data_IF_170296806126
#
_entry.id   IF_170296806126
#
_cell.length_a   1.000
_cell.length_b   1.000
_cell.length_c   1.000
_cell.angle_alpha   90.00
_cell.angle_beta   90.00
_cell.angle_gamma   90.00
#
_symmetry.space_group_name_H-M   'P 1'
#
loop_
_entity.id
_entity.type
_entity.pdbx_description
1 polymer ?
#
# COMPACT_ATOMS: atom_id res chain seq x y z
N UNK A 1 33.94 3.14 -8.22
CA UNK A 1 33.04 3.86 -7.83
C UNK A 1 32.26 4.25 -8.77
N UNK A 2 32.69 4.51 -10.09
CA UNK A 2 32.19 5.09 -11.62
C UNK A 2 31.54 3.64 -12.03
N UNK A 3 32.74 2.48 -12.12
CA UNK A 3 32.05 1.42 -12.39
C UNK A 3 31.05 1.18 -12.52
N UNK A 4 30.58 0.53 -10.87
CA UNK A 4 29.50 0.59 -10.57
C UNK A 4 27.89 1.31 -10.94
N UNK A 5 28.39 2.54 -11.10
CA UNK A 5 27.50 3.55 -11.89
C UNK A 5 27.14 3.26 -13.18
N UNK A 6 28.58 2.91 -13.76
CA UNK A 6 27.96 2.68 -15.48
C UNK A 6 27.13 1.34 -15.47
N UNK A 7 27.55 -0.05 -14.54
CA UNK A 7 27.04 -1.02 -14.76
C UNK A 7 25.53 -0.80 -14.59
N UNK A 8 25.07 0.11 -13.15
CA UNK A 8 23.39 0.07 -12.65
C UNK A 8 22.76 0.61 -14.31
N UNK A 9 23.45 1.70 -14.62
CA UNK A 9 22.76 1.95 -16.49
C UNK A 9 22.99 1.06 -17.50
N UNK A 10 23.23 -0.03 -17.28
CA UNK A 10 23.79 -1.48 -18.45
C UNK A 10 22.68 -1.50 -17.55
N UNK A 11 21.95 -2.03 -16.24
CA UNK A 11 20.88 -2.90 -15.86
C UNK A 11 19.70 -2.22 -15.41
N UNK A 12 19.81 -1.12 -16.26
CA UNK A 12 18.50 -0.74 -16.39
C UNK A 12 17.31 -0.97 -17.00
N UNK A 13 17.47 -1.84 -17.93
CA UNK A 13 16.42 -2.80 -18.68
C UNK A 13 15.93 -3.56 -18.11
N UNK A 14 16.86 -4.35 -17.25
CA UNK A 14 16.40 -5.33 -16.46
C UNK A 14 15.62 -4.99 -15.29
N UNK A 15 16.36 -4.04 -14.63
CA UNK A 15 15.78 -3.59 -13.51
C UNK A 15 14.01 -2.76 -14.10
N UNK A 16 13.71 -2.36 -15.04
CA UNK A 16 12.21 -1.68 -15.44
C UNK A 16 11.91 -2.90 -15.59
N UNK A 17 12.31 -4.30 -16.25
CA UNK A 17 11.14 -5.39 -15.94
C UNK A 17 10.90 -6.36 -14.84
N UNK A 18 11.95 -6.08 -14.26
CA UNK A 18 11.59 -6.55 -12.89
C UNK A 18 10.60 -5.73 -12.36
N UNK A 19 10.62 -4.66 -12.13
CA UNK A 19 9.89 -3.40 -11.52
C UNK A 19 8.72 -3.56 -11.94
N UNK A 20 8.25 -3.84 -12.98
CA UNK A 20 6.70 -3.80 -13.81
C UNK A 20 5.90 -5.19 -13.79
N UNK A 21 7.27 -6.53 -13.46
CA UNK A 21 6.66 -7.98 -13.45
C UNK A 21 6.43 -8.04 -12.34
N UNK A 22 7.06 -7.21 -10.85
CA UNK A 22 6.77 -7.26 -9.52
C UNK A 22 5.39 -6.34 -9.51
N UNK A 23 5.13 -5.75 -10.19
CA UNK A 23 4.01 -4.57 -9.72
C UNK A 23 2.85 -5.25 -10.20
N UNK A 24 2.89 -6.10 -11.44
CA UNK A 24 1.65 -6.88 -11.75
C UNK A 24 1.42 -8.09 -10.73
N UNK A 25 2.60 -8.95 -10.68
CA UNK A 25 1.98 -9.66 -9.50
C UNK A 25 1.40 -9.45 -7.99
N UNK A 26 1.96 -7.72 -7.35
CA UNK A 26 1.61 -7.63 -6.22
C UNK A 26 -0.07 -6.87 -6.67
N UNK A 27 0.18 -6.50 -7.50
CA UNK A 27 -1.10 -5.45 -7.63
C UNK A 27 -2.50 -6.36 -7.69
N UNK A 28 -2.96 -7.64 -7.72
CA UNK A 28 -3.84 -8.31 -7.54
C UNK A 28 -3.72 -8.36 -5.69
N UNK A 29 -3.18 -8.75 -5.09
CA UNK A 29 -2.99 -9.06 -3.61
C UNK A 29 -3.37 -7.67 -2.59
N UNK A 30 -2.85 -6.60 -3.79
CA UNK A 30 -3.54 -4.85 -3.24
C UNK A 30 -4.90 -4.79 -3.65
N UNK A 31 -5.25 -5.13 -4.72
CA UNK A 31 -7.04 -4.72 -4.82
C UNK A 31 -7.48 -5.14 -3.71
N UNK A 32 -7.06 -6.87 -3.64
CA UNK A 32 -8.19 -7.53 -2.33
C UNK A 32 -7.98 -7.01 -1.06
N UNK A 33 -6.61 -6.05 -0.74
CA UNK A 33 -6.91 -5.74 0.29
C UNK A 33 -7.33 -3.92 0.80
N UNK A 34 -7.13 -3.63 -0.58
CA UNK A 34 -8.40 -2.47 -1.37
C UNK A 34 -9.64 -2.29 -0.99
N UNK A 35 -10.32 -3.54 -1.48
CA UNK A 35 -11.70 -3.70 -1.28
C UNK A 35 -11.95 -4.54 -0.20
N UNK A 36 -11.58 -4.95 0.77
CA UNK A 36 -11.85 -5.29 2.27
C UNK A 36 -11.65 -3.68 2.91
N UNK A 37 -10.85 -2.77 2.98
CA UNK A 37 -10.60 -1.65 3.66
C UNK A 37 -11.99 -1.06 3.02
N UNK A 38 -12.27 -0.57 1.45
CA UNK A 38 -13.82 0.05 1.36
C UNK A 38 -14.52 -0.51 1.87
N UNK A 39 -14.76 -2.12 2.14
CA UNK A 39 -16.15 -2.35 2.27
C UNK A 39 -16.19 -2.21 3.80
N UNK A 40 -14.97 -2.20 4.70
CA UNK A 40 -14.93 -1.74 6.48
C UNK A 40 -15.45 -0.45 6.31
N UNK A 41 -15.12 0.78 5.47
CA UNK A 41 -15.56 1.74 5.56
C UNK A 41 -16.65 2.17 5.28
N UNK A 42 -17.38 1.11 4.76
CA UNK A 42 -19.14 1.35 3.93
C UNK A 42 -19.95 0.58 5.70
N UNK A 43 -19.83 -0.62 5.67
CA UNK A 43 -19.97 -0.98 6.92
C UNK A 43 -20.21 -0.68 8.20
N UNK A 44 -19.05 0.66 8.26
CA UNK A 44 -18.81 0.99 9.42
C UNK A 44 -19.84 2.66 9.55
N UNK A 45 -19.73 3.07 8.20
CA UNK A 45 -20.71 4.16 8.39
C UNK A 45 -22.46 4.15 8.03
N UNK A 46 -22.65 2.76 7.74
CA UNK A 46 -24.13 2.30 7.96
C UNK A 46 -24.35 1.44 9.85
N UNK A 47 -23.92 1.13 10.23
CA UNK A 47 -23.92 0.85 11.53
C UNK A 47 -23.56 2.27 12.19
N UNK A 48 -22.77 3.19 11.58
CA UNK A 48 -23.29 4.76 12.92
C UNK A 48 -24.46 5.23 12.35
N UNK A 49 -25.09 5.34 10.96
CA UNK A 49 -26.62 5.87 10.84
C UNK A 49 -27.47 4.95 11.64
N UNK A 50 -27.31 3.81 11.66
CA UNK A 50 -28.52 2.67 12.70
C UNK A 50 -28.10 3.24 14.04
N UNK A 51 -27.04 4.11 14.74
CA UNK A 51 -26.47 3.90 15.85
C UNK A 51 -27.12 5.43 16.82
N UNK A 52 -27.69 5.97 15.86
CA UNK A 52 -28.31 7.56 16.38
C UNK A 52 -26.82 8.52 17.11
N UNK A 53 -26.00 8.48 16.55
CA UNK A 53 -24.88 9.45 17.16
C UNK A 53 -25.21 10.92 16.91
N UNK A 54 -24.64 11.73 17.98
CA UNK A 54 -24.08 12.90 16.92
C UNK A 54 -23.32 12.70 16.08
N UNK A 55 -23.26 13.57 14.96
CA UNK A 55 -22.08 13.62 14.18
C UNK A 55 -20.71 13.92 14.58
N UNK A 56 -20.66 14.97 15.22
CA UNK A 56 -19.19 14.73 15.72
C UNK A 56 -18.44 13.58 16.19
N UNK A 57 -19.53 12.57 17.14
CA UNK A 57 -19.09 11.55 17.36
C UNK A 57 -19.01 10.27 16.54
N UNK A 58 -19.98 10.31 15.44
CA UNK A 58 -19.99 9.56 14.35
C UNK A 58 -18.10 9.92 13.86
N UNK A 59 -17.67 11.09 13.08
CA UNK A 59 -16.77 11.70 12.48
C UNK A 59 -15.25 10.99 13.25
N UNK A 60 -15.17 11.36 14.93
CA UNK A 60 -14.65 10.61 15.62
C UNK A 60 -14.45 9.24 15.35
N UNK A 61 -15.27 8.19 15.33
CA UNK A 61 -15.22 6.70 15.20
C UNK A 61 -14.84 6.36 13.87
N UNK A 62 -15.29 7.14 12.96
CA UNK A 62 -14.70 6.63 11.61
C UNK A 62 -13.41 7.33 11.31
N UNK A 63 -13.05 8.43 11.96
CA UNK A 63 -11.47 8.57 12.10
C UNK A 63 -10.44 7.38 12.84
N UNK A 64 -10.74 6.79 14.03
CA UNK A 64 -10.37 5.88 13.79
C UNK A 64 -10.34 4.59 13.81
N UNK A 65 -11.33 4.07 12.84
CA UNK A 65 -11.48 3.30 12.01
C UNK A 65 -10.05 3.44 10.67
N UNK A 66 -10.11 5.02 10.05
CA UNK A 66 -9.00 4.81 9.55
C UNK A 66 -7.87 4.60 10.06
N UNK A 67 -7.15 5.02 11.02
CA UNK A 67 -6.06 5.06 11.11
C UNK A 67 -5.93 3.17 12.09
N UNK A 68 -6.91 2.63 12.18
CA UNK A 68 -6.44 1.22 12.10
C UNK A 68 -6.27 0.82 10.71
N UNK A 69 -6.70 1.05 9.96
CA UNK A 69 -6.99 0.49 8.46
C UNK A 69 -5.77 1.29 7.82
N UNK A 70 -4.73 2.17 8.34
CA UNK A 70 -3.34 2.70 8.09
C UNK A 70 -2.74 2.29 8.75
N UNK A 71 -2.75 1.74 9.91
CA UNK A 71 -1.83 0.42 10.49
C UNK A 71 -1.68 -0.77 9.10
N UNK A 72 -2.84 -1.17 9.71
CA UNK A 72 -3.12 -2.80 8.88
C UNK A 72 -2.41 -2.55 7.58
N UNK A 73 -2.57 -1.63 7.00
CA UNK A 73 -2.04 -1.77 5.48
C UNK A 73 -0.40 -1.59 5.57
N UNK A 74 -0.47 -0.59 6.61
CA UNK A 74 1.30 -0.62 6.62
C UNK A 74 2.13 -2.08 7.75
N UNK A 75 1.27 -2.98 8.74
CA UNK A 75 1.41 -4.40 9.04
C UNK A 75 1.97 -5.62 7.73
N UNK A 76 0.68 -4.81 6.89
CA UNK A 76 0.55 -5.86 5.92
C UNK A 76 1.94 -5.72 4.35
N UNK A 77 2.04 -4.56 4.33
CA UNK A 77 3.16 -4.34 3.44
C UNK A 77 4.58 -5.08 3.75
N UNK A 78 4.85 -4.56 5.41
CA UNK A 78 6.00 -4.87 6.06
C UNK A 78 5.62 -6.95 5.77
N UNK A 79 4.73 -7.19 6.02
CA UNK A 79 4.63 -8.75 6.43
C UNK A 79 4.93 -9.16 4.73
N UNK A 80 4.59 -8.83 3.54
CA UNK A 80 4.55 -9.42 2.34
C UNK A 80 5.84 -8.94 1.55
N UNK A 81 6.16 -8.06 2.11
CA UNK A 81 8.12 -7.52 1.78
C UNK A 81 8.64 -8.34 2.48
N UNK A 82 8.46 -8.80 3.50
CA UNK A 82 9.40 -10.08 4.52
C UNK A 82 9.07 -11.09 3.49
N UNK A 83 8.04 -11.48 3.39
CA UNK A 83 7.66 -12.70 2.73
C UNK A 83 8.26 -12.91 1.78
N UNK A 84 8.34 -12.50 0.43
CA UNK A 84 8.56 -12.16 -0.68
C UNK A 84 10.58 -12.05 -0.57
N UNK A 85 10.98 -11.39 0.29
CA UNK A 85 12.42 -11.03 0.56
C UNK A 85 13.22 -12.12 0.24
N UNK A 86 13.32 -13.73 0.16
CA UNK A 86 14.23 -14.77 -0.32
C UNK A 86 14.22 -14.44 -1.68
N UNK A 87 13.36 -14.36 -2.44
CA UNK A 87 13.30 -15.01 -3.97
C UNK A 87 13.54 -13.75 -4.67
N UNK A 88 12.92 -12.45 -3.66
CA UNK A 88 13.30 -11.58 -4.73
C UNK A 88 14.67 -10.97 -4.43
N UNK A 89 15.60 -11.13 -3.55
CA UNK A 89 16.70 -11.17 -3.16
C UNK A 89 17.66 -12.33 -3.90
N UNK A 90 17.22 -13.60 -4.23
CA UNK A 90 18.11 -13.73 -5.43
C UNK A 90 18.13 -13.89 -6.71
N UNK A 91 16.54 -13.19 -7.45
CA UNK A 91 16.83 -12.37 -8.50
C UNK A 91 17.34 -11.10 -8.49
N UNK A 92 17.40 -10.49 -7.94
CA UNK A 92 17.93 -9.41 -7.53
C UNK A 92 19.60 -9.07 -7.70
N UNK A 93 20.04 -10.54 -6.98
CA UNK A 93 21.27 -10.54 -6.89
C UNK A 93 21.71 -11.10 -8.29
N UNK A 94 20.93 -12.06 -9.04
CA UNK A 94 21.24 -12.75 -10.11
C UNK A 94 21.75 -11.47 -11.57
N UNK A 95 20.88 -10.42 -10.99
CA UNK A 95 20.79 -9.43 -12.15
C UNK A 95 21.63 -8.14 -11.47
N UNK A 96 22.41 -8.38 -10.54
CA UNK A 96 22.76 -6.95 -10.14
C UNK A 96 22.25 -5.98 -9.80
N UNK A 97 20.62 -5.95 -9.20
CA UNK A 97 19.64 -4.89 -9.01
C UNK A 97 19.84 -5.28 -7.36
N UNK A 98 19.73 -3.99 -7.07
CA UNK A 98 19.54 -3.48 -5.07
C UNK A 98 18.26 -4.04 -4.73
N UNK A 99 18.97 -5.16 -3.60
CA UNK A 99 18.48 -5.69 -2.30
C UNK A 99 17.15 -4.48 -2.09
N UNK A 100 16.93 -3.49 -1.82
CA UNK A 100 16.00 -2.54 -1.46
C UNK A 100 15.06 -2.15 -2.56
N UNK A 101 15.33 -2.60 -3.80
CA UNK A 101 14.21 -2.09 -5.26
C UNK A 101 13.21 -2.40 -4.95
N UNK A 102 12.85 -4.12 -4.61
CA UNK A 102 11.57 -4.86 -4.16
C UNK A 102 10.48 -4.00 -3.12
N UNK A 103 11.58 -3.68 -2.19
CA UNK A 103 11.27 -3.03 -1.00
C UNK A 103 10.33 -1.56 -1.11
N UNK A 104 11.22 -1.08 -1.94
CA UNK A 104 11.16 0.19 -2.19
C UNK A 104 9.37 0.56 -3.53
N UNK A 105 9.79 -0.30 -4.35
CA UNK A 105 8.38 -0.75 -5.04
C UNK A 105 6.60 -0.95 -4.08
N UNK A 106 7.10 -1.50 -3.24
CA UNK A 106 5.76 -2.11 -2.69
C UNK A 106 5.62 -1.41 -1.21
N UNK A 107 6.52 0.18 -1.02
CA UNK A 107 6.18 1.11 -0.32
C UNK A 107 5.96 1.88 -0.73
N UNK A 108 6.04 2.36 -2.10
CA UNK A 108 5.13 3.37 -3.47
C UNK A 108 3.71 2.81 -3.62
N UNK A 109 3.52 1.48 -3.60
CA UNK A 109 1.92 0.94 -4.11
C UNK A 109 1.32 1.04 -2.45
N UNK A 110 1.87 0.40 -1.61
CA UNK A 110 0.90 1.17 -0.51
C UNK A 110 0.86 2.54 0.21
N UNK A 111 1.73 3.04 -0.60
CA UNK A 111 1.46 4.85 -0.29
C UNK A 111 0.46 5.34 -1.13
N UNK A 112 0.14 4.54 -2.64
CA UNK A 112 -0.54 5.18 -3.42
C UNK A 112 -1.75 4.65 -2.91
N UNK A 113 -1.83 3.37 -2.48
CA UNK A 113 -3.20 2.74 -1.57
C UNK A 113 -4.01 3.71 -0.74
N UNK A 114 -2.90 4.35 0.01
CA UNK A 114 -3.56 4.60 1.28
C UNK A 114 -3.86 6.19 1.12
N UNK A 115 -3.19 6.65 0.09
CA UNK A 115 -3.54 8.37 -0.36
C UNK A 115 -5.37 7.87 -1.07
N UNK A 116 -5.57 7.02 -1.88
CA UNK A 116 -6.78 6.97 -2.21
C UNK A 116 -7.83 6.61 -1.57
N UNK A 117 -6.95 6.04 -0.89
CA UNK A 117 -8.02 5.19 0.58
C UNK A 117 -8.74 6.21 1.78
N UNK A 118 -7.57 7.46 2.12
CA UNK A 118 -7.97 8.85 2.66
C UNK A 118 -8.95 9.48 1.70
N UNK A 119 -8.45 9.70 0.57
CA UNK A 119 -9.15 10.83 -0.37
C UNK A 119 -10.45 10.28 0.06
N UNK A 120 -10.81 9.02 -0.77
CA UNK A 120 -12.06 8.27 0.01
C UNK A 120 -12.90 9.10 0.53
N UNK A 121 -12.21 8.57 2.36
CA UNK A 121 -12.70 8.92 3.38
C UNK A 121 -13.30 10.29 3.83
N UNK A 122 -12.35 10.93 3.24
CA UNK A 122 -12.71 11.96 3.33
C UNK A 122 -13.69 13.05 2.93
N UNK A 123 -14.42 12.19 1.62
CA UNK A 123 -15.39 12.31 0.22
C UNK A 123 -16.66 12.24 1.04
N UNK A 124 -16.73 10.52 2.00
CA UNK A 124 -17.95 9.94 2.33
C UNK A 124 -18.18 10.95 3.70
N UNK A 125 -17.42 11.40 4.50
CA UNK A 125 -17.94 12.63 5.03
C UNK A 125 -17.12 14.05 5.36
N UNK A 126 -17.48 14.48 4.58
CA UNK A 126 -16.77 16.17 4.72
C UNK A 126 -16.92 17.00 5.82
N UNK A 127 -16.09 17.36 6.92
CA UNK A 127 -16.02 17.48 8.26
C UNK A 127 -16.42 19.17 7.81
N UNK A 128 -17.60 19.44 7.50
CA UNK A 128 -18.13 20.46 7.97
C UNK A 128 -18.47 21.40 9.05
N UNK A 129 -17.21 21.92 9.94
CA UNK A 129 -17.68 22.21 11.40
C UNK A 129 -18.47 23.43 11.17
#
# INVERSE_FOLDING_TARGET
MLDNIILYFKNLPHTKRYVTERLKQSWKSFLIVLAACLILIIASETLFSFSHLTDVKEVRWLFRIIVLIVFAVVMFTIYISYHHYMNDFLVTKLFNISAATPVVIMSILSFIMLVILTMISALVKPVTF
#
